data_IF_569964862259
#
_entry.id   IF_569964862259
#
_cell.length_a   1.000
_cell.length_b   1.000
_cell.length_c   1.000
_cell.angle_alpha   90.00
_cell.angle_beta   90.00
_cell.angle_gamma   90.00
#
_symmetry.space_group_name_H-M   'P 1'
#
loop_
_entity.id
_entity.type
_entity.pdbx_description
1 polymer ?
#
# COMPACT_ATOMS: atom_id res chain seq x y z
N UNK A 1 27.94 10.70 -35.74
CA UNK A 1 27.77 12.24 -35.70
C UNK A 1 26.52 12.56 -35.59
N UNK A 2 25.51 12.89 -34.95
CA UNK A 2 24.41 13.36 -34.96
C UNK A 2 23.55 13.88 -33.46
N UNK A 3 24.51 14.95 -32.50
CA UNK A 3 23.73 16.12 -31.43
C UNK A 3 22.72 16.82 -32.22
N UNK A 4 21.65 17.11 -31.27
CA UNK A 4 20.81 18.70 -31.29
C UNK A 4 20.06 18.10 -31.92
N UNK A 5 18.52 18.15 -31.40
CA UNK A 5 17.54 19.09 -31.03
C UNK A 5 16.81 18.99 -29.85
N UNK A 6 17.23 19.20 -28.61
CA UNK A 6 16.36 19.47 -27.46
C UNK A 6 15.86 21.02 -27.49
N UNK A 7 14.79 21.09 -27.97
CA UNK A 7 14.19 22.52 -28.24
C UNK A 7 12.47 22.56 -28.33
N UNK A 8 11.69 21.64 -28.28
CA UNK A 8 10.41 21.27 -28.48
C UNK A 8 9.39 20.30 -27.05
N UNK A 9 9.95 20.27 -26.13
CA UNK A 9 9.01 20.07 -24.42
C UNK A 9 8.76 20.73 -23.76
N UNK A 10 8.85 22.11 -23.99
CA UNK A 10 8.43 23.40 -23.27
C UNK A 10 7.21 23.69 -23.70
N UNK A 11 6.75 22.81 -24.61
CA UNK A 11 5.36 23.28 -25.51
C UNK A 11 4.31 22.82 -25.19
N UNK A 12 3.89 21.62 -24.59
CA UNK A 12 2.88 20.93 -24.20
C UNK A 12 2.65 21.15 -22.50
N UNK A 13 2.96 21.85 -22.03
CA UNK A 13 2.87 22.29 -20.73
C UNK A 13 1.91 23.13 -20.50
N UNK A 14 0.92 23.80 -21.28
CA UNK A 14 0.49 25.08 -21.27
C UNK A 14 -0.99 24.76 -21.54
N UNK A 15 -1.52 23.57 -21.17
CA UNK A 15 -2.91 23.05 -21.54
C UNK A 15 -3.89 22.30 -20.47
N UNK A 16 -3.45 22.42 -19.10
CA UNK A 16 -3.71 21.44 -18.40
C UNK A 16 -3.82 22.19 -16.94
N UNK A 17 -3.05 23.51 -16.84
CA UNK A 17 -4.00 24.00 -15.77
C UNK A 17 -4.64 25.51 -16.31
N UNK A 18 -6.03 24.81 -16.45
CA UNK A 18 -7.64 25.50 -15.76
C UNK A 18 -8.97 24.73 -15.21
N UNK A 19 -8.71 23.98 -14.24
CA UNK A 19 -9.47 23.28 -13.66
C UNK A 19 -9.50 22.73 -11.94
N UNK A 20 -8.59 23.92 -11.27
CA UNK A 20 -8.32 24.06 -10.05
C UNK A 20 -8.51 25.57 -9.44
N UNK A 21 -10.13 25.59 -9.04
CA UNK A 21 -10.78 26.79 -8.09
C UNK A 21 -12.04 27.07 -8.40
N UNK A 22 -12.70 26.11 -7.70
CA UNK A 22 -13.92 26.09 -7.17
C UNK A 22 -14.13 27.09 -5.71
N UNK A 23 -15.09 27.60 -5.97
CA UNK A 23 -15.01 28.40 -4.34
C UNK A 23 -15.19 28.33 -2.97
N UNK A 24 -14.58 28.63 -2.08
CA UNK A 24 -14.87 28.70 -0.63
C UNK A 24 -15.90 29.88 -0.55
N UNK A 25 -16.83 28.57 0.45
CA UNK A 25 -17.94 29.06 1.35
C UNK A 25 -17.41 29.53 2.37
N UNK A 26 -17.82 30.78 3.51
CA UNK A 26 -17.10 30.61 4.55
C UNK A 26 -18.03 30.13 5.77
N UNK A 27 -17.49 29.58 6.45
CA UNK A 27 -18.29 28.88 7.48
C UNK A 27 -17.92 29.83 8.77
N UNK A 28 -19.28 30.32 8.75
CA UNK A 28 -19.91 31.06 10.45
C UNK A 28 -20.16 30.01 11.38
N UNK A 29 -19.62 30.33 12.47
CA UNK A 29 -19.56 29.65 13.80
C UNK A 29 -20.92 30.04 14.51
N UNK A 30 -21.54 28.58 14.77
CA UNK A 30 -22.63 28.60 15.84
C UNK A 30 -22.26 27.05 16.38
N UNK A 31 -22.41 27.22 17.93
CA UNK A 31 -22.49 26.49 18.72
C UNK A 31 -21.90 27.40 20.44
N UNK A 32 -22.89 27.38 21.22
CA UNK A 32 -23.03 27.85 22.66
C UNK A 32 -21.83 27.97 23.64
N UNK A 33 -21.70 28.74 24.21
CA UNK A 33 -20.27 28.66 25.33
C UNK A 33 -21.20 28.03 26.81
N UNK A 34 -20.08 26.81 26.79
CA UNK A 34 -20.11 26.37 27.93
C UNK A 34 -18.61 26.25 29.25
N UNK A 35 -18.61 27.14 30.45
CA UNK A 35 -18.42 26.40 31.38
C UNK A 35 -17.09 26.42 31.65
N UNK A 36 -16.44 27.55 32.54
CA UNK A 36 -15.17 27.36 33.22
C UNK A 36 -14.97 25.68 33.97
N UNK A 37 -13.90 25.24 33.69
CA UNK A 37 -13.77 24.02 34.44
C UNK A 37 -12.14 24.32 34.47
N UNK A 38 -11.47 23.50 36.21
CA UNK A 38 -10.95 24.39 36.45
C UNK A 38 -9.54 23.29 36.68
N UNK A 39 -8.29 23.99 36.04
CA UNK A 39 -6.81 23.51 35.51
C UNK A 39 -6.39 21.90 36.69
N UNK A 40 -6.17 20.95 35.60
CA UNK A 40 -5.91 19.81 36.08
C UNK A 40 -4.51 19.59 36.41
N UNK A 41 -3.73 19.42 37.85
CA UNK A 41 -2.48 19.21 38.15
C UNK A 41 -1.54 17.87 37.69
N UNK A 42 -0.87 17.91 36.76
CA UNK A 42 0.43 16.52 36.58
C UNK A 42 0.90 16.57 37.57
N UNK A 43 1.20 15.41 37.91
CA UNK A 43 2.49 15.31 38.80
C UNK A 43 3.35 14.60 38.18
N UNK A 44 4.09 15.10 38.08
CA UNK A 44 5.48 14.55 37.72
C UNK A 44 6.26 12.72 38.09
N UNK A 45 6.30 12.14 37.16
CA UNK A 45 6.66 10.77 37.43
C UNK A 45 7.95 10.70 37.85
N UNK A 46 8.58 10.94 38.88
CA UNK A 46 10.00 10.61 39.02
C UNK A 46 10.52 9.08 39.86
N UNK A 47 11.36 9.02 38.92
CA UNK A 47 12.04 7.22 38.46
C UNK A 47 12.86 7.26 39.64
N UNK A 48 13.60 8.21 40.17
CA UNK A 48 14.75 8.06 41.04
C UNK A 48 14.17 7.43 42.19
N UNK A 49 12.93 7.65 42.64
CA UNK A 49 12.56 7.47 43.97
C UNK A 49 12.66 5.89 45.06
N UNK A 50 11.74 5.22 43.64
CA UNK A 50 11.64 3.74 43.80
C UNK A 50 12.71 2.84 43.93
N UNK A 51 13.81 2.95 43.24
CA UNK A 51 15.51 2.58 43.01
C UNK A 51 15.98 2.77 45.08
N UNK A 52 15.50 3.51 45.30
CA UNK A 52 16.24 3.89 47.27
C UNK A 52 15.44 3.02 47.75
N UNK A 53 14.07 3.07 47.64
CA UNK A 53 12.99 2.35 48.81
C UNK A 53 13.10 1.03 48.32
N UNK A 54 14.12 0.10 47.47
CA UNK A 54 13.98 -1.30 47.18
C UNK A 54 15.11 -1.13 47.52
N UNK A 55 16.62 -0.60 47.79
CA UNK A 55 17.27 -0.81 48.17
C UNK A 55 17.58 -0.80 49.68
N UNK A 56 17.07 0.63 50.26
CA UNK A 56 16.52 0.37 51.75
C UNK A 56 15.76 -0.97 52.22
N UNK A 57 15.01 -1.68 51.99
CA UNK A 57 14.41 -2.82 52.10
C UNK A 57 15.10 -3.67 52.21
N UNK A 58 16.26 -4.07 51.66
CA UNK A 58 17.13 -5.34 51.39
C UNK A 58 17.85 -5.09 52.47
N UNK A 59 18.20 -3.33 53.59
CA UNK A 59 19.09 -3.68 54.37
C UNK A 59 18.59 -4.30 55.74
N UNK A 60 16.81 -3.58 55.48
CA UNK A 60 15.98 -4.27 56.95
C UNK A 60 15.74 -5.45 57.06
N UNK A 61 16.30 -6.83 56.05
CA UNK A 61 15.79 -8.22 56.28
C UNK A 61 16.71 -8.83 56.77
N UNK A 62 18.46 -8.23 57.34
CA UNK A 62 19.03 -8.46 57.96
C UNK A 62 19.58 -10.25 57.25
N UNK A 63 19.44 -10.31 55.93
CA UNK A 63 20.44 -11.62 55.65
C UNK A 63 22.07 -11.57 55.22
N UNK A 64 22.34 -12.35 56.21
CA UNK A 64 23.79 -11.92 56.28
C UNK A 64 24.84 -12.76 55.02
N UNK A 65 25.97 -12.61 55.04
CA UNK A 65 26.79 -12.71 53.99
C UNK A 65 27.51 -14.42 54.35
N UNK A 66 27.50 -15.26 53.73
CA UNK A 66 28.17 -16.57 54.15
C UNK A 66 29.70 -16.33 53.22
N UNK A 67 30.57 -16.78 53.76
CA UNK A 67 32.43 -17.24 53.33
C UNK A 67 31.78 -18.66 53.12
N UNK A 68 32.78 -19.36 52.21
CA UNK A 68 33.62 -19.71 51.21
C UNK A 68 34.11 -20.99 50.53
N UNK A 69 34.54 -21.48 49.29
CA UNK A 69 35.89 -21.51 49.27
C UNK A 69 36.50 -21.68 48.04
N UNK A 70 37.48 -21.36 48.32
CA UNK A 70 39.12 -20.93 47.22
C UNK A 70 38.80 -22.30 45.66
N UNK A 71 39.23 -21.59 44.50
CA UNK A 71 39.68 -21.91 43.28
C UNK A 71 40.16 -23.47 42.96
N UNK A 72 40.03 -23.49 42.12
CA UNK A 72 41.32 -23.35 40.80
C UNK A 72 41.23 -22.53 39.50
N UNK A 73 42.64 -21.97 39.75
CA UNK A 73 43.42 -21.41 38.04
C UNK A 73 42.31 -21.56 37.17
N UNK A 74 41.88 -20.88 36.17
CA UNK A 74 41.96 -20.89 34.71
C UNK A 74 42.95 -19.87 34.06
N UNK A 75 43.12 -20.65 33.33
CA UNK A 75 44.43 -19.65 32.42
C UNK A 75 43.36 -19.14 31.39
N UNK A 76 44.18 -17.25 31.59
CA UNK A 76 43.59 -16.61 30.26
C UNK A 76 44.08 -16.80 29.23
N UNK A 77 43.43 -17.00 28.37
CA UNK A 77 43.31 -16.88 27.35
C UNK A 77 43.36 -15.16 27.02
N UNK A 78 44.41 -14.55 26.30
CA UNK A 78 44.54 -13.52 25.87
C UNK A 78 44.06 -14.04 24.39
N UNK A 79 42.69 -13.08 23.97
CA UNK A 79 42.76 -12.48 22.38
C UNK A 79 41.27 -12.19 22.58
N UNK A 80 40.98 -11.04 23.21
CA UNK A 80 39.83 -10.16 23.18
C UNK A 80 40.67 -8.83 22.56
N UNK A 81 40.47 -8.94 20.89
CA UNK A 81 40.26 -8.45 19.78
C UNK A 81 39.11 -7.49 20.11
N UNK A 82 38.83 -6.64 21.04
CA UNK A 82 38.03 -5.51 21.03
C UNK A 82 37.71 -4.88 19.63
N UNK A 83 37.19 -5.22 18.88
CA UNK A 83 36.90 -4.48 17.53
C UNK A 83 35.93 -3.78 18.00
N UNK A 84 36.80 -2.60 17.71
CA UNK A 84 35.69 -0.93 18.16
C UNK A 84 34.94 -1.29 17.25
N UNK A 85 33.62 -1.40 17.92
CA UNK A 85 32.49 -1.25 16.96
C UNK A 85 32.00 0.48 16.84
N UNK A 86 32.86 0.89 16.14
CA UNK A 86 32.19 2.12 15.84
C UNK A 86 30.80 2.22 15.86
N UNK A 87 30.38 3.25 16.76
CA UNK A 87 29.05 3.39 17.35
C UNK A 87 28.25 3.59 16.60
N UNK A 88 28.05 3.60 14.81
CA UNK A 88 27.78 4.47 13.65
C UNK A 88 26.59 5.27 14.00
N UNK A 89 26.32 6.81 14.24
CA UNK A 89 25.12 7.32 14.78
C UNK A 89 24.29 7.21 13.92
N UNK A 90 23.08 6.19 14.34
CA UNK A 90 22.10 6.22 13.28
C UNK A 90 20.58 7.16 13.42
N UNK A 91 19.86 7.55 12.57
CA UNK A 91 18.64 8.82 12.58
C UNK A 91 17.61 7.83 11.96
N UNK A 92 16.29 8.00 12.55
CA UNK A 92 15.00 7.52 12.00
C UNK A 92 14.76 8.71 11.04
N UNK A 93 14.45 7.84 9.40
CA UNK A 93 14.25 8.46 8.24
C UNK A 93 13.24 7.74 7.46
N UNK A 94 12.21 8.55 6.89
CA UNK A 94 11.44 7.65 6.03
C UNK A 94 11.76 8.04 4.53
N UNK A 95 11.56 7.25 3.82
CA UNK A 95 11.66 7.07 2.62
C UNK A 95 10.70 6.47 1.72
N UNK A 96 10.65 7.70 0.23
CA UNK A 96 9.25 7.95 -0.53
C UNK A 96 9.95 6.73 -1.64
N UNK A 97 9.35 5.89 -2.49
CA UNK A 97 9.87 5.31 -3.27
C UNK A 97 8.90 5.00 -3.98
N UNK A 98 8.82 4.73 -5.47
CA UNK A 98 7.68 3.95 -6.67
C UNK A 98 8.57 2.46 -7.05
N UNK A 99 7.03 2.07 -7.27
CA UNK A 99 8.39 0.70 -8.28
C UNK A 99 6.63 0.24 -9.10
N UNK A 100 7.15 -0.12 -10.02
CA UNK A 100 6.22 -1.26 -10.91
C UNK A 100 6.60 -2.81 -10.44
N UNK A 101 5.12 -2.93 -9.79
CA UNK A 101 5.05 -4.44 -8.99
C UNK A 101 5.01 -5.49 -10.06
N UNK A 102 5.61 -4.81 -11.42
CA UNK A 102 5.62 -6.37 -12.53
C UNK A 102 6.24 -7.30 -12.28
N UNK A 103 6.54 -8.27 -12.22
CA UNK A 103 7.45 -9.80 -11.76
C UNK A 103 7.89 -9.75 -10.71
N UNK A 104 7.42 -8.93 -9.61
CA UNK A 104 7.45 -9.33 -7.74
C UNK A 104 6.37 -9.69 -7.23
N UNK A 105 6.83 -10.54 -6.45
CA UNK A 105 6.04 -11.27 -5.34
C UNK A 105 5.68 -10.09 -3.98
N UNK A 106 5.49 -9.13 -4.53
CA UNK A 106 4.73 -7.86 -3.66
C UNK A 106 5.78 -7.21 -2.90
N UNK A 107 5.57 -5.88 -2.09
CA UNK A 107 6.49 -5.31 -1.18
C UNK A 107 7.09 -5.99 -0.19
N UNK A 108 6.54 -6.68 0.69
CA UNK A 108 6.94 -7.51 1.38
C UNK A 108 8.29 -8.79 1.12
N UNK A 109 9.05 -8.66 1.99
CA UNK A 109 10.75 -9.72 1.77
C UNK A 109 9.55 -11.20 2.44
N UNK A 110 9.85 -12.30 1.20
CA UNK A 110 9.38 -13.79 1.82
C UNK A 110 10.68 -14.30 1.26
N UNK A 111 11.48 -15.42 1.72
CA UNK A 111 12.32 -16.71 1.32
C UNK A 111 11.95 -16.90 -0.04
N UNK A 112 12.98 -16.86 -1.18
CA UNK A 112 13.20 -17.51 -2.40
C UNK A 112 12.42 -16.94 -3.11
N UNK A 113 12.08 -15.54 -2.72
CA UNK A 113 11.12 -14.77 -3.54
C UNK A 113 11.46 -13.12 -4.07
N UNK A 114 11.06 -12.84 -5.08
CA UNK A 114 11.67 -11.80 -5.64
C UNK A 114 10.92 -10.64 -5.23
N UNK A 115 11.69 -9.85 -3.86
CA UNK A 115 10.52 -8.74 -3.62
C UNK A 115 11.37 -7.16 -4.02
N UNK A 116 10.04 -6.10 -3.79
CA UNK A 116 10.40 -4.72 -3.54
C UNK A 116 11.24 -4.82 -2.53
N UNK A 117 11.09 -4.97 -1.27
CA UNK A 117 11.89 -4.58 -0.22
C UNK A 117 12.97 -5.47 -0.30
N UNK A 118 13.65 -6.42 -0.92
CA UNK A 118 14.57 -7.70 -1.05
C UNK A 118 15.74 -6.57 -1.80
N UNK A 119 15.18 -5.97 -3.21
CA UNK A 119 16.08 -4.74 -4.15
C UNK A 119 16.45 -3.94 -3.45
N UNK A 120 15.66 -3.14 -2.31
CA UNK A 120 15.53 -1.97 -1.56
C UNK A 120 16.68 -2.52 -0.29
N UNK A 121 16.90 -3.50 0.40
CA UNK A 121 17.79 -3.88 1.41
C UNK A 121 19.16 -4.16 1.08
N UNK A 122 19.33 -4.60 -0.47
CA UNK A 122 20.13 -4.91 -1.24
C UNK A 122 20.88 -3.72 -1.57
N UNK A 123 19.99 -2.74 -2.00
CA UNK A 123 20.88 -1.57 -2.43
C UNK A 123 20.91 -0.67 -0.90
N UNK A 124 20.40 -0.71 0.24
CA UNK A 124 21.11 0.10 0.89
C UNK A 124 22.51 -0.85 1.81
N UNK A 125 22.51 -2.17 1.71
CA UNK A 125 23.47 -2.78 2.01
C UNK A 125 24.70 -2.29 1.57
N UNK A 126 24.56 -2.62 0.05
CA UNK A 126 25.58 -2.60 -0.91
C UNK A 126 26.50 -0.68 -0.87
N UNK A 127 25.77 0.36 -0.83
CA UNK A 127 25.52 1.53 -0.15
C UNK A 127 25.95 1.52 1.24
N UNK A 128 26.32 0.76 2.07
CA UNK A 128 26.86 0.65 3.29
C UNK A 128 26.34 1.51 4.45
N UNK A 129 24.66 1.80 3.87
CA UNK A 129 23.86 2.84 4.91
C UNK A 129 23.45 1.45 5.98
N UNK A 130 23.30 0.06 5.48
CA UNK A 130 23.08 -0.83 6.62
C UNK A 130 24.18 -1.70 7.06
N UNK A 131 24.02 -2.35 7.89
CA UNK A 131 24.71 -3.36 8.42
C UNK A 131 24.83 -4.71 8.22
N UNK A 132 25.08 -5.93 7.83
CA UNK A 132 25.30 -7.40 7.92
C UNK A 132 24.04 -7.54 8.87
N UNK A 133 24.02 -6.97 10.02
CA UNK A 133 22.68 -7.74 10.58
C UNK A 133 21.70 -6.79 10.61
N UNK A 134 21.69 -5.66 10.06
CA UNK A 134 20.20 -5.14 9.57
C UNK A 134 19.70 -5.81 8.36
N UNK A 135 20.37 -6.16 7.48
CA UNK A 135 19.79 -6.67 6.35
C UNK A 135 19.63 -8.18 6.53
N UNK A 136 20.02 -8.69 7.57
CA UNK A 136 19.29 -9.92 7.91
C UNK A 136 18.25 -10.30 9.09
N UNK A 137 18.24 -8.95 9.85
CA UNK A 137 17.28 -9.05 10.56
C UNK A 137 16.68 -7.16 10.48
N UNK A 138 15.82 -7.01 9.61
CA UNK A 138 15.06 -5.67 10.00
C UNK A 138 14.77 -5.16 11.05
N UNK A 139 14.29 -5.32 11.34
CA UNK A 139 13.85 -4.78 13.25
C UNK A 139 15.23 -4.59 13.67
N UNK A 140 16.44 -4.39 13.85
CA UNK A 140 17.23 -4.11 14.27
C UNK A 140 17.73 -2.81 13.55
N UNK A 141 17.21 -2.02 12.86
CA UNK A 141 17.02 -0.87 12.13
C UNK A 141 15.31 -0.33 12.28
N UNK A 142 14.65 -0.78 12.64
CA UNK A 142 12.96 -0.67 13.17
C UNK A 142 12.80 -0.38 11.61
N UNK A 143 12.98 -1.42 10.39
CA UNK A 143 12.39 -1.06 9.41
C UNK A 143 10.76 -0.95 9.58
N UNK A 144 9.86 -0.59 8.93
CA UNK A 144 8.51 -0.17 9.05
C UNK A 144 8.27 0.02 7.21
N UNK A 145 6.89 -0.43 6.45
CA UNK A 145 6.36 0.04 5.36
C UNK A 145 4.88 0.61 5.54
N UNK A 146 4.63 1.66 4.99
CA UNK A 146 3.25 2.27 5.08
C UNK A 146 1.96 1.49 4.30
N UNK A 147 2.27 0.50 3.63
CA UNK A 147 1.55 -0.24 2.33
C UNK A 147 2.20 -1.50 2.34
N UNK A 148 1.40 -2.89 2.25
CA UNK A 148 1.77 -4.38 1.87
C UNK A 148 0.94 -4.53 1.03
N UNK A 149 1.83 -4.54 -0.24
CA UNK A 149 0.92 -4.30 -1.49
C UNK A 149 1.22 -6.14 -1.96
N UNK A 150 0.37 -6.20 -2.72
CA UNK A 150 0.19 -7.71 -3.05
C UNK A 150 1.26 -8.10 -4.30
N UNK A 151 1.32 -9.53 -4.57
CA UNK A 151 1.85 -9.43 -6.03
C UNK A 151 1.41 -8.56 -7.44
N UNK A 152 2.43 -8.80 -8.21
CA UNK A 152 1.98 -7.32 -9.44
C UNK A 152 1.43 -6.02 -8.91
N UNK A 153 1.40 -5.64 -7.67
CA UNK A 153 0.74 -4.27 -7.47
C UNK A 153 1.60 -3.59 -7.21
N UNK A 154 1.71 -2.55 -8.31
CA UNK A 154 2.61 -1.31 -8.65
C UNK A 154 2.53 -0.40 -7.12
N UNK A 155 3.02 0.84 -7.33
CA UNK A 155 3.57 1.93 -6.08
C UNK A 155 3.87 2.97 -6.78
N UNK A 156 3.13 3.90 -7.06
CA UNK A 156 3.79 5.51 -7.13
C UNK A 156 4.27 6.25 -6.09
N UNK A 157 4.24 6.08 -4.32
CA UNK A 157 4.56 6.57 -3.45
C UNK A 157 4.25 5.75 -2.38
N UNK A 158 4.91 4.29 -2.51
CA UNK A 158 5.10 4.16 -1.04
C UNK A 158 5.72 4.67 0.23
N UNK A 159 5.67 4.64 1.39
CA UNK A 159 6.71 5.04 1.78
C UNK A 159 7.06 3.79 3.24
N UNK A 160 8.62 3.77 3.11
CA UNK A 160 9.21 3.26 4.42
C UNK A 160 9.66 4.04 5.26
N UNK A 161 9.86 3.52 6.54
CA UNK A 161 10.75 4.08 7.58
C UNK A 161 11.78 3.15 8.60
N UNK A 162 13.01 3.56 8.47
CA UNK A 162 13.84 3.08 9.52
C UNK A 162 14.83 3.93 9.47
N UNK A 163 16.25 3.23 10.43
CA UNK A 163 17.07 3.77 11.17
C UNK A 163 18.20 3.64 10.28
N UNK A 164 18.95 4.59 9.71
CA UNK A 164 20.06 4.61 8.83
C UNK A 164 21.25 5.63 9.02
N UNK A 165 22.28 5.84 8.17
CA UNK A 165 23.79 6.53 8.72
C UNK A 165 22.94 7.94 7.93
N UNK A 166 23.31 9.03 8.59
CA UNK A 166 23.18 10.41 8.13
C UNK A 166 23.75 11.22 6.63
N UNK A 167 24.62 10.60 6.41
CA UNK A 167 25.13 10.58 5.16
C UNK A 167 24.77 9.53 3.80
N UNK A 168 23.20 10.15 3.42
CA UNK A 168 22.30 9.08 2.50
C UNK A 168 22.61 9.73 1.52
N UNK A 169 23.39 9.24 0.02
CA UNK A 169 23.49 9.65 -1.41
C UNK A 169 22.36 8.83 -2.06
N UNK A 170 21.29 9.39 -2.40
CA UNK A 170 20.22 8.96 -3.15
C UNK A 170 20.71 8.48 -4.24
N UNK A 171 21.47 8.97 -5.47
CA UNK A 171 21.86 8.66 -6.53
C UNK A 171 22.80 7.46 -6.59
N UNK A 172 23.41 7.00 -5.42
CA UNK A 172 23.86 5.44 -4.91
C UNK A 172 23.00 4.30 -5.08
N UNK A 173 22.00 4.89 -3.89
CA UNK A 173 20.91 3.54 -4.04
C UNK A 173 20.36 3.36 -5.37
N UNK A 174 20.22 4.58 -5.85
CA UNK A 174 19.43 4.12 -7.01
C UNK A 174 20.16 3.79 -8.14
N UNK A 175 21.52 3.89 -7.61
CA UNK A 175 22.24 2.95 -9.25
C UNK A 175 22.35 1.39 -8.96
N UNK A 176 21.70 0.84 -7.51
CA UNK A 176 21.90 -0.45 -6.95
C UNK A 176 20.75 -0.85 -7.00
N UNK A 177 19.73 0.09 -7.64
CA UNK A 177 18.44 -0.50 -7.97
C UNK A 177 17.42 -0.48 -8.99
N UNK A 178 17.44 -1.46 -9.49
CA UNK A 178 16.81 -1.84 -10.88
C UNK A 178 15.58 -0.53 -11.74
N UNK A 179 16.00 -0.47 -12.53
CA UNK A 179 15.09 1.15 -13.56
C UNK A 179 13.85 0.78 -12.81
N UNK A 180 13.08 -0.22 -12.65
CA UNK A 180 11.72 -0.41 -11.99
C UNK A 180 11.31 -0.18 -10.93
N UNK A 181 12.47 -0.12 -10.08
CA UNK A 181 12.27 0.83 -8.67
C UNK A 181 12.95 2.10 -8.21
N UNK A 182 12.55 3.15 -7.86
CA UNK A 182 12.98 4.54 -7.84
C UNK A 182 12.99 4.74 -6.09
N UNK A 183 14.00 5.07 -5.50
CA UNK A 183 13.72 5.78 -4.71
C UNK A 183 13.66 7.95 -4.64
N UNK A 184 12.73 8.39 -4.54
CA UNK A 184 12.73 9.80 -4.81
C UNK A 184 13.23 10.85 -4.42
N UNK A 185 12.96 10.30 -2.68
CA UNK A 185 13.31 11.55 -1.94
C UNK A 185 13.43 10.71 -0.35
N UNK A 186 14.02 11.75 0.82
CA UNK A 186 13.96 11.22 2.45
C UNK A 186 13.77 12.45 3.11
N UNK A 187 13.43 12.25 4.14
CA UNK A 187 13.29 12.92 5.85
C UNK A 187 13.15 12.19 6.69
N UNK A 188 14.07 13.54 7.36
CA UNK A 188 14.34 12.85 9.23
C UNK A 188 13.18 12.90 9.76
N UNK A 189 12.94 11.89 10.87
CA UNK A 189 11.50 11.84 11.40
C UNK A 189 11.93 11.73 12.71
N UNK A 190 10.88 11.75 13.41
CA UNK A 190 11.02 11.21 15.14
C UNK A 190 11.48 9.89 15.65
N UNK A 191 12.19 10.22 16.56
CA UNK A 191 12.75 8.62 16.73
C UNK A 191 11.67 7.66 16.87
N UNK A 192 10.17 7.90 17.15
CA UNK A 192 9.60 6.92 17.18
C UNK A 192 8.25 6.86 15.77
N UNK A 193 8.96 6.89 14.70
CA UNK A 193 8.20 7.43 13.60
C UNK A 193 8.03 6.00 13.33
N UNK A 194 6.64 5.61 12.81
CA UNK A 194 6.29 4.04 12.32
C UNK A 194 5.31 4.84 11.11
N UNK A 195 5.99 4.12 10.03
CA UNK A 195 5.19 4.47 8.62
C UNK A 195 4.09 3.73 8.27
N UNK A 196 3.85 2.57 9.42
CA UNK A 196 2.22 1.77 8.92
C UNK A 196 1.73 2.93 9.84
N UNK A 197 1.67 3.14 11.00
CA UNK A 197 1.04 3.24 12.55
C UNK A 197 0.44 4.46 12.37
N UNK A 198 0.87 5.48 11.71
CA UNK A 198 1.08 6.86 11.53
C UNK A 198 0.64 7.06 10.41
N UNK A 199 0.27 6.34 9.63
CA UNK A 199 -0.52 6.97 8.16
C UNK A 199 -1.95 6.72 8.42
N UNK A 200 -2.46 8.08 7.74
CA UNK A 200 -4.05 8.33 8.24
C UNK A 200 -4.79 7.99 7.19
N UNK A 201 -4.13 7.35 6.35
CA UNK A 201 -5.55 6.99 4.75
C UNK A 201 -4.26 6.79 3.79
N UNK A 202 -4.87 6.24 2.72
CA UNK A 202 -3.91 5.70 1.23
C UNK A 202 -5.22 5.95 0.06
N UNK A 203 -4.30 6.14 -0.84
CA UNK A 203 -5.18 6.48 -2.36
C UNK A 203 -4.87 5.72 -2.92
N UNK A 204 -5.59 4.20 -3.56
CA UNK A 204 -5.03 4.00 -4.82
C UNK A 204 -5.73 4.63 -5.77
N UNK A 205 -5.37 3.98 -7.26
CA UNK A 205 -6.01 4.08 -8.53
C UNK A 205 -5.76 2.63 -8.91
N UNK A 206 -6.98 2.68 -9.79
CA UNK A 206 -6.96 1.28 -10.41
C UNK A 206 -7.31 1.55 -12.00
N UNK A 207 -6.10 1.32 -12.76
CA UNK A 207 -6.01 1.42 -14.35
C UNK A 207 -7.11 0.13 -15.02
N UNK A 208 -7.72 0.37 -15.64
CA UNK A 208 -9.01 -0.43 -15.95
C UNK A 208 -9.55 -0.19 -17.56
N UNK A 209 -8.93 -1.17 -18.19
CA UNK A 209 -9.60 -0.63 -20.03
C UNK A 209 -11.23 -1.22 -19.71
N UNK A 210 -12.05 0.12 -20.52
CA UNK A 210 -13.18 0.40 -20.47
C UNK A 210 -14.40 -0.88 -21.10
N UNK A 211 -13.62 -1.54 -21.73
CA UNK A 211 -14.43 -2.45 -22.32
C UNK A 211 -14.90 -3.74 -21.45
N UNK A 212 -14.79 -3.77 -20.15
CA UNK A 212 -15.24 -4.65 -19.14
C UNK A 212 -16.62 -3.87 -18.69
N UNK A 213 -16.91 -2.86 -18.92
CA UNK A 213 -17.96 -1.88 -18.51
C UNK A 213 -18.91 -2.58 -19.28
N UNK A 214 -18.71 -3.19 -20.26
CA UNK A 214 -19.52 -3.40 -21.47
C UNK A 214 -20.67 -4.30 -21.27
N UNK A 215 -21.76 -4.64 -21.32
CA UNK A 215 -22.78 -5.37 -21.02
C UNK A 215 -22.35 -6.95 -21.40
N UNK A 216 -22.87 -7.96 -20.62
CA UNK A 216 -22.59 -8.79 -20.69
C UNK A 216 -22.74 -10.04 -21.61
N UNK A 217 -24.00 -9.81 -22.30
CA UNK A 217 -24.54 -9.97 -23.65
C UNK A 217 -23.72 -9.91 -24.71
N UNK A 218 -22.76 -8.48 -25.07
CA UNK A 218 -22.07 -8.39 -26.03
C UNK A 218 -20.86 -8.51 -26.27
N UNK A 219 -20.51 -9.32 -27.13
CA UNK A 219 -18.90 -9.61 -27.56
C UNK A 219 -18.87 -7.77 -28.08
N UNK A 220 -18.06 -7.31 -27.47
CA UNK A 220 -17.09 -6.32 -27.98
C UNK A 220 -15.68 -6.42 -28.15
N UNK A 221 -15.00 -6.24 -29.05
CA UNK A 221 -13.56 -5.68 -29.41
C UNK A 221 -13.18 -4.44 -28.25
N UNK A 222 -12.08 -4.85 -28.03
CA UNK A 222 -10.91 -3.83 -26.71
C UNK A 222 -10.95 -2.47 -27.68
N UNK A 223 -10.55 -3.21 -28.87
CA UNK A 223 -10.56 -1.61 -29.69
C UNK A 223 -11.33 -0.68 -29.82
N UNK A 224 -12.45 -1.28 -30.50
CA UNK A 224 -14.00 -0.35 -30.78
C UNK A 224 -14.86 0.22 -29.88
N UNK A 225 -14.78 -0.66 -28.52
CA UNK A 225 -15.82 -0.06 -26.97
C UNK A 225 -15.12 1.08 -26.65
N UNK A 226 -16.17 2.19 -26.85
CA UNK A 226 -16.01 3.64 -26.04
C UNK A 226 -17.38 3.47 -24.63
N UNK A 227 -17.13 4.10 -23.65
CA UNK A 227 -17.62 4.27 -22.16
C UNK A 227 -18.45 5.41 -22.61
N UNK A 228 -20.24 4.52 -22.54
CA UNK A 228 -21.03 6.18 -22.82
C UNK A 228 -21.35 6.84 -21.22
N UNK A 229 -21.53 7.97 -21.45
CA UNK A 229 -21.83 8.57 -20.76
C UNK A 229 -22.47 8.39 -19.14
N UNK A 230 -23.78 7.38 -19.53
CA UNK A 230 -25.08 6.88 -19.11
C UNK A 230 -24.11 5.77 -18.05
N UNK A 231 -23.38 5.36 -18.73
CA UNK A 231 -22.46 3.77 -17.92
C UNK A 231 -21.79 4.43 -17.22
N UNK A 232 -20.77 5.91 -17.67
CA UNK A 232 -19.43 6.63 -16.57
C UNK A 232 -20.40 7.12 -15.55
N UNK A 233 -21.38 7.40 -15.63
CA UNK A 233 -22.43 8.22 -14.57
C UNK A 233 -22.54 7.12 -13.19
N UNK A 234 -23.65 6.12 -13.99
CA UNK A 234 -23.99 4.67 -13.48
C UNK A 234 -22.67 3.79 -12.54
N UNK A 235 -21.61 3.89 -13.03
CA UNK A 235 -20.01 3.72 -12.26
C UNK A 235 -19.97 4.42 -11.24
N UNK A 236 -20.34 5.70 -11.16
CA UNK A 236 -19.90 6.64 -10.35
C UNK A 236 -21.18 6.66 -9.30
N UNK A 237 -22.53 6.57 -9.32
CA UNK A 237 -23.08 6.42 -8.36
C UNK A 237 -23.18 4.85 -7.72
N UNK A 238 -22.46 3.71 -8.51
CA UNK A 238 -22.25 2.50 -7.43
C UNK A 238 -21.57 2.70 -6.72
N UNK A 239 -20.00 3.25 -7.41
CA UNK A 239 -18.95 3.51 -6.28
C UNK A 239 -19.19 4.11 -5.19
N UNK A 240 -20.38 5.50 -5.09
CA UNK A 240 -20.98 5.98 -3.72
C UNK A 240 -21.46 4.81 -2.46
N UNK A 241 -21.86 3.99 -3.19
CA UNK A 241 -22.48 3.31 -1.74
C UNK A 241 -21.15 2.37 -0.77
N UNK A 242 -19.89 2.22 -0.99
CA UNK A 242 -19.09 2.20 -0.36
C UNK A 242 -18.83 3.29 0.61
N UNK A 243 -18.70 4.50 0.31
CA UNK A 243 -18.65 5.65 1.30
C UNK A 243 -19.25 5.41 2.54
N UNK A 244 -18.28 6.25 3.62
CA UNK A 244 -18.48 5.79 5.12
C UNK A 244 -18.09 5.44 5.74
N UNK A 245 -18.68 4.56 7.06
CA UNK A 245 -17.86 3.30 7.25
C UNK A 245 -18.58 2.29 7.53
N UNK A 246 -18.10 0.97 6.77
CA UNK A 246 -18.97 -0.06 6.27
C UNK A 246 -18.55 -1.50 7.31
N UNK A 247 -18.99 -2.45 7.26
CA UNK A 247 -18.31 -3.41 7.43
C UNK A 247 -18.17 -4.76 6.28
N UNK A 248 -16.78 -4.75 5.92
CA UNK A 248 -15.96 -4.87 4.51
C UNK A 248 -16.10 -6.60 4.48
N UNK A 249 -16.61 -7.16 6.06
CA UNK A 249 -16.04 -8.74 6.13
C UNK A 249 -16.44 -9.24 4.81
N UNK A 250 -17.49 -9.18 3.91
CA UNK A 250 -17.58 -9.85 2.58
C UNK A 250 -16.31 -9.70 1.44
N UNK A 251 -15.53 -8.30 1.30
CA UNK A 251 -14.42 -7.74 0.75
C UNK A 251 -13.39 -8.37 1.25
N UNK A 252 -13.21 -9.43 2.19
CA UNK A 252 -11.67 -9.88 2.45
C UNK A 252 -11.57 -11.74 2.68
N UNK A 253 -10.67 -11.97 2.87
CA UNK A 253 -10.71 -13.46 3.13
C UNK A 253 -10.18 -13.67 4.68
N UNK A 254 -11.10 -14.42 5.57
CA UNK A 254 -10.78 -14.88 6.98
C UNK A 254 -11.82 -13.82 7.55
N UNK A 255 -12.55 -12.97 7.20
CA UNK A 255 -13.04 -12.15 8.24
C UNK A 255 -14.43 -12.72 8.58
N UNK A 256 -14.97 -12.82 9.54
CA UNK A 256 -16.33 -13.13 10.18
C UNK A 256 -17.35 -11.56 10.25
N UNK A 257 -18.46 -11.60 9.95
CA UNK A 257 -19.43 -10.25 9.96
C UNK A 257 -18.68 -9.39 11.37
N UNK A 258 -18.80 -10.29 13.00
CA UNK A 258 -19.23 -9.86 13.99
C UNK A 258 -17.49 -9.09 14.36
N UNK A 259 -16.52 -9.40 13.68
CA UNK A 259 -15.02 -9.16 13.42
C UNK A 259 -14.86 -7.30 13.26
N UNK A 260 -14.83 -6.69 14.60
CA UNK A 260 -14.79 -5.44 14.67
C UNK A 260 -13.81 -4.64 13.71
N UNK A 261 -12.57 -5.54 13.50
CA UNK A 261 -11.56 -5.03 12.65
C UNK A 261 -11.64 -5.44 10.74
N UNK A 262 -13.52 -6.13 11.15
CA UNK A 262 -13.82 -5.94 9.17
C UNK A 262 -14.22 -4.60 8.87
N UNK A 263 -14.66 -3.67 10.06
CA UNK A 263 -15.20 -2.28 9.94
C UNK A 263 -13.58 -1.52 9.15
N UNK A 264 -14.01 -1.13 8.04
CA UNK A 264 -13.58 0.35 7.46
C UNK A 264 -14.11 1.59 6.77
N UNK A 265 -13.12 2.75 6.82
CA UNK A 265 -13.98 4.35 6.40
C UNK A 265 -13.18 4.62 5.45
N UNK A 266 -14.50 4.44 4.49
CA UNK A 266 -13.89 5.16 2.64
C UNK A 266 -13.76 6.39 2.74
N UNK A 267 -13.61 7.12 2.12
CA UNK A 267 -13.39 8.79 2.09
C UNK A 267 -14.13 9.39 1.08
N UNK A 268 -13.76 8.38 -0.20
CA UNK A 268 -13.98 8.87 -2.02
C UNK A 268 -13.71 7.79 -2.56
N UNK A 269 -14.08 7.40 -3.65
CA UNK A 269 -14.28 6.07 -4.52
C UNK A 269 -14.98 6.96 -5.67
N UNK A 270 -14.16 7.22 -6.82
CA UNK A 270 -14.55 7.55 -8.23
C UNK A 270 -14.02 7.19 -9.14
N UNK A 271 -14.51 7.15 -10.66
CA UNK A 271 -14.06 6.56 -11.92
C UNK A 271 -14.01 8.25 -12.56
N UNK A 272 -12.93 8.02 -12.91
CA UNK A 272 -12.11 9.28 -13.56
C UNK A 272 -12.71 9.46 -15.32
N UNK A 273 -13.04 10.51 -15.82
CA UNK A 273 -13.06 10.15 -17.42
C UNK A 273 -12.05 9.47 -18.30
N UNK A 274 -12.41 8.35 -19.05
CA UNK A 274 -11.61 7.71 -20.00
C UNK A 274 -10.79 8.54 -21.08
N UNK A 275 -9.83 7.82 -21.19
CA UNK A 275 -8.82 7.86 -21.95
C UNK A 275 -7.93 6.87 -22.86
N UNK A 276 -8.04 7.21 -24.34
CA UNK A 276 -7.54 6.15 -25.08
C UNK A 276 -5.94 5.86 -24.98
N UNK A 277 -5.41 4.93 -25.43
CA UNK A 277 -3.83 4.49 -25.40
C UNK A 277 -3.46 3.15 -26.13
N UNK A 278 -2.85 3.38 -26.90
CA UNK A 278 -2.95 2.22 -28.21
C UNK A 278 -3.48 1.66 -28.72
N UNK A 279 -4.97 2.59 -29.27
CA UNK A 279 -6.05 2.04 -29.61
C UNK A 279 -7.11 1.46 -28.90
N UNK A 280 -6.78 1.15 -27.20
CA UNK A 280 -7.79 0.64 -26.15
C UNK A 280 -8.34 2.00 -25.40
N UNK A 281 -9.48 2.30 -25.36
CA UNK A 281 -9.63 3.21 -24.05
C UNK A 281 -9.72 2.51 -22.56
N UNK A 282 -8.85 2.86 -21.83
CA UNK A 282 -8.74 2.96 -20.26
C UNK A 282 -9.37 4.48 -19.75
N UNK A 283 -10.03 3.82 -17.95
CA UNK A 283 -10.29 4.49 -17.31
C UNK A 283 -9.40 4.38 -15.79
N UNK A 284 -9.79 5.36 -14.91
CA UNK A 284 -9.32 5.07 -13.61
C UNK A 284 -9.68 5.45 -12.52
N UNK A 285 -9.96 4.40 -12.00
CA UNK A 285 -10.76 4.71 -10.60
C UNK A 285 -9.93 4.61 -9.75
N UNK A 286 -10.49 5.53 -8.81
CA UNK A 286 -9.47 6.16 -7.63
C UNK A 286 -10.18 6.56 -6.39
N UNK A 287 -9.89 5.60 -5.29
CA UNK A 287 -10.12 5.27 -3.92
C UNK A 287 -9.34 5.69 -2.78
N UNK A 288 -9.77 6.40 -2.35
CA UNK A 288 -9.17 7.23 -0.82
C UNK A 288 -9.96 6.28 -0.02
N UNK A 289 -9.00 5.77 1.26
CA UNK A 289 -9.43 4.91 2.27
C UNK A 289 -8.82 5.20 3.73
N UNK A 290 -9.09 4.64 4.90
CA UNK A 290 -8.38 5.37 6.04
C UNK A 290 -7.71 4.00 6.27
N UNK A 291 -7.76 2.80 5.60
CA UNK A 291 -6.83 1.53 5.96
C UNK A 291 -8.03 0.48 4.55
N UNK A 292 -6.86 -0.61 4.63
CA UNK A 292 -7.49 -1.66 3.30
C UNK A 292 -7.25 -2.55 4.47
N UNK A 293 -8.41 -3.65 3.88
CA UNK A 293 -7.72 -5.31 3.97
C UNK A 293 -7.33 -6.01 3.04
N UNK A 294 -6.36 -7.15 3.69
CA UNK A 294 -6.45 -8.15 1.75
C UNK A 294 -7.51 -8.07 0.95
N UNK A 295 -6.62 -8.01 -0.15
CA UNK A 295 -8.18 -7.89 -1.42
C UNK A 295 -9.30 -6.53 -1.32
N UNK A 296 -9.62 -5.74 -0.27
CA UNK A 296 -10.13 -5.16 -0.36
C UNK A 296 -11.17 -4.10 -1.71
N UNK A 297 -9.78 -4.00 -2.05
CA UNK A 297 -10.14 -3.31 -3.23
C UNK A 297 -10.37 -3.48 -4.49
N UNK A 298 -9.82 -4.87 -4.51
CA UNK A 298 -10.01 -6.13 -5.87
C UNK A 298 -11.58 -6.35 -6.02
N UNK A 299 -11.92 -6.94 -4.68
CA UNK A 299 -13.73 -7.64 -4.29
C UNK A 299 -14.29 -6.31 -4.58
N UNK A 300 -14.13 -4.60 -4.27
CA UNK A 300 -15.08 -3.74 -4.15
C UNK A 300 -15.06 -3.30 -6.13
N UNK A 301 -13.99 -3.52 -6.73
CA UNK A 301 -13.80 -3.28 -8.09
C UNK A 301 -14.66 -4.21 -8.78
N UNK A 302 -14.28 -5.72 -7.97
CA UNK A 302 -15.19 -6.82 -9.07
C UNK A 302 -16.73 -6.89 -8.84
N UNK A 303 -17.08 -6.51 -7.35
CA UNK A 303 -18.49 -6.28 -7.32
C UNK A 303 -19.28 -5.18 -7.82
N UNK A 304 -18.28 -3.86 -8.28
CA UNK A 304 -18.58 -2.84 -9.38
C UNK A 304 -19.10 -3.56 -10.69
N UNK A 305 -18.39 -4.19 -11.29
CA UNK A 305 -17.76 -4.44 -12.55
C UNK A 305 -19.29 -5.94 -13.16
N UNK A 306 -19.68 -6.38 -11.32
CA UNK A 306 -20.85 -7.27 -11.72
C UNK A 306 -22.01 -6.85 -11.77
N UNK A 307 -21.99 -5.47 -11.27
CA UNK A 307 -23.49 -4.83 -11.45
C UNK A 307 -23.08 -4.17 -12.24
N UNK A 308 -22.22 -3.49 -13.24
CA UNK A 308 -21.90 -2.99 -14.44
C UNK A 308 -22.55 -3.56 -15.45
N UNK A 309 -21.87 -5.07 -15.75
CA UNK A 309 -22.40 -5.88 -16.77
C UNK A 309 -23.68 -6.36 -16.79
N UNK A 310 -24.53 -6.05 -15.54
CA UNK A 310 -25.95 -6.79 -15.61
C UNK A 310 -25.52 -8.11 -14.65
N UNK A 311 -24.59 -8.67 -13.96
CA UNK A 311 -24.43 -9.94 -13.71
C UNK A 311 -24.78 -10.56 -12.45
N UNK A 312 -25.40 -9.25 -11.49
CA UNK A 312 -25.66 -8.61 -9.64
C UNK A 312 -26.24 -7.31 -9.76
N UNK A 313 -27.78 -7.53 -9.06
CA UNK A 313 -28.47 -6.15 -8.42
C UNK A 313 -27.61 -5.35 -8.08
N UNK A 314 -27.96 -3.96 -7.93
CA UNK A 314 -27.16 -2.98 -6.91
C UNK A 314 -27.63 -3.23 -5.51
N UNK A 315 -28.14 -4.18 -5.16
CA UNK A 315 -28.61 -4.91 -3.75
C UNK A 315 -27.36 -5.70 -3.23
N UNK A 316 -26.75 -6.27 -3.75
CA UNK A 316 -25.73 -6.79 -3.60
C UNK A 316 -25.17 -6.23 -2.67
N UNK A 317 -24.92 -5.13 -3.15
CA UNK A 317 -23.86 -3.93 -2.18
C UNK A 317 -24.31 -4.16 -0.44
N UNK A 318 -25.64 -3.25 -0.28
CA UNK A 318 -26.17 -3.50 0.54
C UNK A 318 -26.45 -4.82 1.07
N UNK A 319 -26.32 -5.99 0.85
CA UNK A 319 -26.50 -6.89 1.42
C UNK A 319 -25.23 -7.56 1.73
N UNK A 320 -24.02 -7.37 0.97
CA UNK A 320 -22.95 -7.69 1.33
C UNK A 320 -22.33 -6.90 2.54
N UNK A 321 -22.48 -5.62 3.37
CA UNK A 321 -22.32 -5.26 4.71
C UNK A 321 -23.13 -5.90 5.42
N UNK A 322 -24.30 -6.67 5.55
CA UNK A 322 -25.11 -7.56 6.73
C UNK A 322 -24.33 -8.45 7.19
N UNK A 323 -24.94 -9.71 7.92
CA UNK A 323 -24.49 -10.81 8.53
C UNK A 323 -24.19 -11.71 7.26
N UNK A 324 -25.18 -11.80 6.24
CA UNK A 324 -24.79 -12.87 5.26
C UNK A 324 -23.65 -12.66 4.54
N UNK A 325 -23.23 -14.35 4.38
CA UNK A 325 -21.99 -14.36 3.81
C UNK A 325 -22.30 -14.27 2.07
N UNK A 326 -21.52 -13.32 1.92
CA UNK A 326 -21.62 -13.32 -0.07
C UNK A 326 -20.74 -13.45 -0.57
N UNK A 327 -20.53 -13.97 -1.54
CA UNK A 327 -18.73 -14.42 -2.46
C UNK A 327 -18.81 -13.32 -3.01
N UNK A 328 -17.78 -12.36 -2.93
CA UNK A 328 -17.45 -11.36 -3.92
C UNK A 328 -16.04 -11.68 -4.94
N UNK A 329 -17.00 -11.50 -5.99
CA UNK A 329 -15.38 -11.27 -6.61
C UNK A 329 -14.08 -10.75 -6.59
N UNK A 330 -13.26 -11.39 -7.24
CA UNK A 330 -11.95 -10.70 -6.83
C UNK A 330 -11.17 -10.00 -8.19
N UNK A 331 -11.23 -9.14 -8.55
CA UNK A 331 -10.60 -8.55 -9.53
C UNK A 331 -8.93 -8.86 -9.59
N UNK A 332 -8.07 -8.80 -10.37
CA UNK A 332 -6.87 -8.81 -10.94
C UNK A 332 -6.12 -7.65 -10.11
N UNK A 333 -4.94 -8.20 -9.77
CA UNK A 333 -3.92 -7.24 -8.94
C UNK A 333 -2.98 -6.45 -10.49
N UNK A 334 -2.81 -6.16 -11.47
CA UNK A 334 -2.49 -5.93 -12.82
C UNK A 334 -2.84 -4.38 -12.33
N UNK A 335 -3.83 -4.02 -12.66
CA UNK A 335 -4.15 -2.68 -12.29
C UNK A 335 -4.00 -1.55 -11.25
N UNK A 336 -4.07 -2.46 -10.29
CA UNK A 336 -4.08 -1.85 -9.16
C UNK A 336 -2.34 -0.99 -8.83
N UNK A 337 -2.50 0.14 -8.30
CA UNK A 337 -1.60 1.13 -7.42
C UNK A 337 -1.71 1.76 -6.32
N UNK A 338 -1.05 1.67 -5.54
CA UNK A 338 -0.66 2.29 -4.44
C UNK A 338 -0.21 4.06 -5.29
N UNK A 339 -0.92 4.79 -4.95
CA UNK A 339 -1.20 6.53 -5.44
C UNK A 339 0.00 7.17 -4.15
N UNK A 340 -0.95 7.33 -2.92
CA UNK A 340 -0.48 8.18 -2.28
C UNK A 340 -0.61 7.48 -1.18
N UNK A 341 -0.11 7.85 0.26
CA UNK A 341 0.09 7.54 1.67
C UNK A 341 -0.07 8.99 2.22
N UNK A 342 -0.84 8.79 3.15
CA UNK A 342 -1.28 10.45 3.90
C UNK A 342 -0.53 10.31 5.22
N UNK A 343 0.26 11.63 5.58
CA UNK A 343 0.79 11.45 7.11
C UNK A 343 -0.15 12.83 7.89
N UNK A 344 -0.87 13.40 7.23
CA UNK A 344 -1.72 14.92 7.97
C UNK A 344 -1.86 14.67 9.12
N UNK A 345 -2.17 14.14 10.01
CA UNK A 345 -1.87 13.89 11.58
C UNK A 345 -0.52 14.28 12.05
N UNK A 346 0.28 13.20 11.44
CA UNK A 346 1.93 13.35 11.80
C UNK A 346 2.59 15.10 11.26
N UNK A 347 2.32 16.00 9.94
CA UNK A 347 2.25 17.06 9.63
C UNK A 347 1.84 18.04 10.45
N UNK A 348 0.36 17.83 11.01
CA UNK A 348 0.17 18.62 12.02
C UNK A 348 0.78 18.50 13.23
N UNK A 349 1.30 17.58 13.78
CA UNK A 349 1.77 17.25 15.00
C UNK A 349 3.43 17.77 15.19
N UNK A 350 3.90 17.56 14.17
CA UNK A 350 5.34 17.43 13.81
C UNK A 350 6.01 18.57 12.84
N UNK A 351 5.33 18.66 11.83
CA UNK A 351 5.85 19.44 10.84
C UNK A 351 6.30 21.31 10.43
N UNK A 352 5.68 21.57 12.01
CA UNK A 352 6.05 23.29 12.21
C UNK A 352 6.60 22.89 14.09
N UNK A 353 7.65 21.84 13.95
CA UNK A 353 8.39 21.89 15.67
C UNK A 353 9.55 22.79 15.23
N UNK A 354 10.04 22.87 14.39
CA UNK A 354 11.43 23.45 13.72
C UNK A 354 12.63 22.25 13.53
N UNK A 355 12.45 20.69 13.81
CA UNK A 355 13.13 19.66 14.00
C UNK A 355 12.87 18.84 12.77
N UNK A 356 11.29 18.44 12.70
CA UNK A 356 11.03 17.68 11.69
C UNK A 356 9.89 18.69 10.52
N UNK A 357 10.68 17.78 9.40
CA UNK A 357 9.91 18.19 8.27
C UNK A 357 8.47 17.57 7.85
N UNK A 358 7.46 18.19 7.51
CA UNK A 358 6.49 18.14 6.84
C UNK A 358 6.47 16.58 5.65
N UNK A 359 6.00 15.41 5.91
CA UNK A 359 5.98 14.64 5.15
C UNK A 359 5.06 14.78 3.79
N UNK A 360 5.04 15.83 3.20
CA UNK A 360 4.54 16.11 2.13
C UNK A 360 5.73 15.97 0.84
N UNK A 361 5.94 15.43 -0.67
CA UNK A 361 6.69 15.48 -1.46
C UNK A 361 6.33 16.00 -2.60
N UNK A 362 5.89 17.44 -2.35
CA UNK A 362 5.77 18.24 -3.31
C UNK A 362 6.81 18.28 -4.39
N UNK A 363 8.29 18.26 -3.80
CA UNK A 363 9.30 18.78 -4.61
C UNK A 363 9.96 17.84 -5.20
N UNK A 364 9.20 16.38 -5.49
CA UNK A 364 9.31 15.49 -6.68
C UNK A 364 8.49 15.20 -7.22
N UNK A 365 6.81 15.91 -6.91
CA UNK A 365 6.01 15.49 -7.44
C UNK A 365 6.09 15.01 -8.87
N UNK A 366 7.11 15.79 -9.92
CA UNK A 366 6.92 16.00 -11.55
C UNK A 366 8.11 14.36 -11.27
N UNK A 367 9.02 14.21 -10.30
CA UNK A 367 10.05 12.90 -10.75
C UNK A 367 8.94 11.53 -10.99
N UNK A 368 7.83 11.86 -9.62
CA UNK A 368 6.57 10.50 -9.52
C UNK A 368 5.96 10.53 -10.67
N UNK A 369 5.36 11.41 -11.49
CA UNK A 369 4.36 11.45 -12.26
C UNK A 369 5.14 11.04 -13.86
N UNK A 370 6.39 11.61 -13.78
CA UNK A 370 7.74 10.98 -14.88
C UNK A 370 7.92 9.52 -14.31
N UNK A 371 7.73 8.94 -13.26
CA UNK A 371 8.00 7.53 -13.07
C UNK A 371 6.53 6.79 -13.63
N UNK A 372 5.38 7.37 -13.43
CA UNK A 372 4.47 6.38 -13.44
C UNK A 372 4.14 6.14 -14.92
N UNK A 373 4.52 7.67 -15.55
CA UNK A 373 4.07 7.37 -17.26
C UNK A 373 5.44 6.37 -18.15
N UNK A 374 6.44 6.54 -17.39
CA UNK A 374 7.41 5.75 -17.91
C UNK A 374 7.73 4.08 -17.70
N UNK A 375 7.07 3.54 -16.31
CA UNK A 375 7.68 2.89 -15.99
C UNK A 375 6.14 1.82 -15.13
N UNK A 376 5.42 2.33 -14.41
CA UNK A 376 3.56 2.04 -14.00
C UNK A 376 2.77 2.08 -15.29
N UNK A 377 2.36 2.91 -15.78
CA UNK A 377 1.42 2.89 -16.62
C UNK A 377 1.86 2.03 -18.22
N UNK A 378 2.54 2.14 -18.55
CA UNK A 378 3.36 1.87 -19.67
C UNK A 378 3.34 -0.15 -19.85
N UNK A 379 3.65 -0.28 -18.22
CA UNK A 379 3.83 -2.26 -17.97
C UNK A 379 2.01 -2.33 -17.61
N UNK A 380 0.94 -2.02 -17.43
CA UNK A 380 -0.37 -1.95 -16.96
C UNK A 380 -0.72 -1.94 -18.51
N UNK A 381 -0.69 -0.79 -19.32
CA UNK A 381 -1.30 -0.94 -20.60
C UNK A 381 -0.52 -2.30 -21.34
N UNK A 382 0.12 -2.10 -21.64
CA UNK A 382 0.95 -3.01 -22.61
C UNK A 382 0.76 -4.36 -22.24
N UNK A 383 0.47 -4.90 -20.96
CA UNK A 383 -0.46 -6.44 -20.64
C UNK A 383 -1.32 -6.14 -20.82
N UNK A 384 -2.15 -5.46 -20.53
CA UNK A 384 -3.68 -5.17 -21.00
C UNK A 384 -3.86 -5.36 -22.44
N UNK A 385 -3.07 -5.35 -22.94
CA UNK A 385 -3.37 -4.85 -24.61
C UNK A 385 -2.80 -6.00 -25.28
N UNK A 386 -1.93 -6.68 -24.88
CA UNK A 386 -0.92 -8.05 -25.56
C UNK A 386 -1.50 -9.36 -24.66
N UNK A 387 -1.87 -9.04 -22.95
CA UNK A 387 -2.38 -10.47 -22.80
C UNK A 387 -4.07 -10.79 -22.28
N UNK A 388 -4.74 -9.19 -22.87
CA UNK A 388 -5.89 -8.82 -22.24
C UNK A 388 -6.62 -9.75 -20.93
N UNK A 389 -6.13 -9.43 -20.15
CA UNK A 389 -5.48 -10.11 -18.77
C UNK A 389 -7.00 -9.77 -18.29
N UNK A 390 -7.68 -8.66 -17.99
CA UNK A 390 -8.78 -8.55 -17.18
C UNK A 390 -10.23 -8.82 -18.29
N UNK A 391 -10.00 -8.43 -19.47
CA UNK A 391 -11.16 -9.03 -20.63
C UNK A 391 -11.02 -10.82 -20.06
N UNK A 392 -9.93 -11.55 -19.85
CA UNK A 392 -9.87 -12.85 -19.87
C UNK A 392 -10.97 -13.00 -18.26
N UNK A 393 -10.56 -12.49 -17.09
CA UNK A 393 -10.88 -12.29 -16.35
C UNK A 393 -12.55 -12.39 -15.94
N UNK A 394 -13.06 -11.40 -16.59
CA UNK A 394 -14.28 -10.84 -17.17
C UNK A 394 -15.22 -11.95 -17.61
N UNK A 395 -14.31 -12.25 -18.71
CA UNK A 395 -15.21 -13.27 -19.37
C UNK A 395 -15.45 -15.05 -19.26
N UNK A 396 -14.51 -15.25 -18.49
CA UNK A 396 -14.06 -16.46 -17.39
C UNK A 396 -14.50 -16.45 -16.23
N UNK A 397 -14.40 -15.89 -15.70
CA UNK A 397 -15.09 -16.05 -13.73
C UNK A 397 -15.80 -15.20 -13.44
N UNK A 398 -15.76 -13.92 -14.06
CA UNK A 398 -17.12 -12.93 -13.08
C UNK A 398 -18.23 -13.58 -14.10
N UNK A 399 -18.19 -13.67 -15.07
CA UNK A 399 -19.32 -14.51 -15.56
C UNK A 399 -20.10 -15.46 -15.50
N UNK A 400 -19.06 -16.38 -14.87
CA UNK A 400 -19.64 -17.80 -13.92
C UNK A 400 -19.72 -17.60 -12.40
N UNK A 401 -19.53 -16.77 -11.69
CA UNK A 401 -19.83 -16.00 -10.69
C UNK A 401 -21.13 -16.41 -10.05
N UNK A 402 -21.49 -17.31 -9.10
CA UNK A 402 -22.75 -17.32 -8.44
C UNK A 402 -22.51 -16.34 -7.23
N UNK A 403 -23.61 -15.52 -7.49
CA UNK A 403 -24.15 -14.71 -6.20
C UNK A 403 -25.30 -15.22 -5.04
N UNK A 404 -25.46 -16.19 -5.30
CA UNK A 404 -26.36 -17.08 -4.30
C UNK A 404 -25.89 -16.52 -2.75
N UNK A 405 -26.45 -16.69 -1.98
CA UNK A 405 -26.61 -16.35 -0.70
C UNK A 405 -26.21 -17.74 -0.26
N UNK A 406 -24.99 -18.54 0.67
CA UNK A 406 -24.26 -19.01 1.69
C UNK A 406 -25.38 -19.10 2.69
N UNK A 407 -26.38 -20.32 3.48
CA UNK A 407 -26.80 -20.38 4.16
C UNK A 407 -25.33 -20.83 5.38
N UNK A 408 -26.01 -20.28 6.10
CA UNK A 408 -24.86 -20.00 7.37
C UNK A 408 -24.72 -21.62 8.44
N UNK A 409 -24.30 -22.67 7.54
CA UNK A 409 -24.45 -23.76 8.19
C UNK A 409 -23.03 -24.08 9.27
N UNK A 410 -23.78 -24.04 10.53
CA UNK A 410 -22.87 -24.11 11.72
C UNK A 410 -21.73 -24.85 11.92
N UNK A 411 -20.02 -24.08 12.30
CA UNK A 411 -19.10 -24.22 12.48
C UNK A 411 -18.47 -25.60 12.11
N UNK A 412 -18.35 -25.85 10.74
CA UNK A 412 -17.27 -26.34 9.72
C UNK A 412 -16.02 -25.75 9.97
N UNK A 413 -14.92 -25.93 10.28
CA UNK A 413 -13.48 -25.83 10.04
C UNK A 413 -13.44 -25.09 8.63
N UNK A 414 -12.64 -23.83 8.66
CA UNK A 414 -12.33 -23.34 7.29
C UNK A 414 -11.68 -23.95 6.55
N UNK A 415 -12.59 -24.99 5.76
CA UNK A 415 -11.73 -25.52 4.37
C UNK A 415 -11.07 -24.07 3.95
N UNK A 416 -10.10 -24.02 3.73
CA UNK A 416 -9.13 -22.88 3.11
C UNK A 416 -9.78 -22.96 1.37
N UNK A 417 -10.35 -21.59 1.44
CA UNK A 417 -10.10 -21.73 -0.03
C UNK A 417 -8.38 -21.38 -0.27
N UNK A 418 -8.23 -22.55 -0.78
CA UNK A 418 -6.80 -23.17 -1.14
C UNK A 418 -6.40 -21.78 -1.91
N UNK A 419 -5.62 -20.88 -1.17
CA UNK A 419 -4.87 -20.14 -1.46
C UNK A 419 -3.62 -19.87 -2.44
N UNK A 420 -3.64 -20.75 -3.34
CA UNK A 420 -3.39 -21.17 -4.76
C UNK A 420 -3.56 -20.34 -5.44
N UNK A 421 -2.28 -19.54 -5.76
CA UNK A 421 -2.70 -17.89 -6.64
C UNK A 421 -2.96 -17.93 -8.43
N UNK A 422 -4.24 -17.85 -8.33
CA UNK A 422 -4.98 -17.92 -9.49
C UNK A 422 -4.71 -17.23 -10.38
N UNK A 423 -3.83 -16.15 -10.26
CA UNK A 423 -3.70 -14.88 -11.21
C UNK A 423 -2.35 -15.78 -12.41
N UNK A 424 -1.73 -16.54 -11.69
CA UNK A 424 -1.01 -17.43 -12.38
C UNK A 424 -1.59 -18.29 -13.63
N UNK A 425 -2.70 -18.63 -12.57
CA UNK A 425 -3.41 -19.47 -13.58
C UNK A 425 -4.27 -19.15 -14.87
N UNK A 426 -4.56 -17.41 -14.53
CA UNK A 426 -5.44 -16.51 -15.59
C UNK A 426 -3.72 -16.60 -16.81
N UNK A 427 -3.08 -15.83 -16.69
CA UNK A 427 -1.64 -15.48 -16.96
C UNK A 427 -1.64 -17.33 -17.96
N UNK A 428 -1.24 -17.97 -17.28
CA UNK A 428 -0.25 -19.77 -17.70
C UNK A 428 -1.68 -19.78 -18.53
N UNK A 429 -3.56 -19.95 -18.23
CA UNK A 429 -4.43 -20.00 -18.92
C UNK A 429 -4.55 -19.31 -20.40
N UNK A 430 -4.32 -18.07 -20.59
CA UNK A 430 -3.98 -17.06 -21.55
C UNK A 430 -2.74 -17.44 -22.65
N UNK A 431 -1.76 -17.87 -22.04
CA UNK A 431 -0.51 -18.66 -22.87
C UNK A 431 -0.88 -20.17 -23.42
N UNK A 432 -2.37 -20.71 -22.72
CA UNK A 432 -1.95 -22.34 -23.38
C UNK A 432 -3.12 -22.11 -24.62
N UNK A 433 -3.63 -21.11 -24.72
CA UNK A 433 -5.22 -21.42 -25.53
C UNK A 433 -3.73 -20.58 -27.19
N UNK A 434 -2.85 -20.26 -27.16
CA UNK A 434 -2.35 -19.65 -28.62
C UNK A 434 -1.76 -21.32 -28.60
N UNK A 435 -1.11 -22.31 -27.79
CA UNK A 435 -0.41 -23.44 -28.42
C UNK A 435 -1.28 -24.36 -28.88
N UNK A 436 -3.15 -24.38 -28.70
CA UNK A 436 -3.65 -25.12 -29.16
C UNK A 436 -4.89 -24.15 -30.80
N UNK A 437 -4.20 -23.15 -30.91
CA UNK A 437 -4.20 -22.68 -32.25
C UNK A 437 -3.54 -23.07 -33.53
N UNK A 438 -2.16 -23.01 -32.60
CA UNK A 438 -1.34 -23.36 -33.61
C UNK A 438 -1.11 -24.85 -34.27
N UNK A 439 -2.08 -26.05 -33.43
CA UNK A 439 -1.90 -27.22 -34.04
C UNK A 439 -3.45 -27.73 -34.15
N UNK A 440 -3.99 -26.98 -35.26
CA UNK A 440 -5.38 -27.16 -35.88
C UNK A 440 -5.48 -26.36 -36.97
N UNK A 441 -3.92 -26.81 -37.98
CA UNK A 441 -4.03 -26.27 -39.19
C UNK A 441 -3.17 -27.37 -40.20
#
# INVERSE_FOLDING_TARGET
MLFRNTKNIKRFFSQADFLSKGPQLPITSIFPSMGDSKPFKKNKYDGRTKKRQWEERRRDKGESLRETPEDPKKVKLHEDQEIEKDKIKRRKFCLLLGYSGSNYFGMQRNPNTKTIEEDLLNALFKTNLITEDCYHQVQNMQFQRAARTDKGVSAARQVVSLKLKENIDLNQINAELPEVIRVFNYKRVTKGFNSKSQCDGRSYIYLIPTVVFAPHDKEVSQKDFRLDDETFTKINTVLENFLGTKNFHNYTSKKKHNDPSANRYMKSFVCEKPFVRKGVEFAILKVHGQSFMLHQIRKMVGCLLAIIRGLASEDIIKDSFKSDKVIIPRAPGLGLVLEYVHYDRYNNRYGDDGVHEKLTWDEVEDKVQQFKEEYIFPTIIDKEVEEECMVYWVNNKLSKHSYDKEEDDSDEEFAGDDDNDESEQSVKECKSNENKVENKN
#
